data_IF_934382412117
#
_entry.id   IF_934382412117
#
_cell.length_a   1.000
_cell.length_b   1.000
_cell.length_c   1.000
_cell.angle_alpha   90.00
_cell.angle_beta   90.00
_cell.angle_gamma   90.00
#
_symmetry.space_group_name_H-M   'P 1'
#
loop_
_entity.id
_entity.type
_entity.pdbx_description
1 polymer ?
#
# COMPACT_ATOMS: atom_id res chain seq x y z
N UNK A 1 -0.53 -16.80 -1.41
CA UNK A 1 -0.60 -16.05 -3.10
C UNK A 1 0.12 -14.45 -3.13
N UNK A 2 -1.48 -13.76 -2.63
CA UNK A 2 -1.27 -12.20 -2.62
C UNK A 2 -0.13 -11.62 -1.34
N UNK A 3 0.19 -12.41 -0.30
CA UNK A 3 1.33 -11.99 0.55
C UNK A 3 2.68 -12.01 -0.28
N UNK A 4 2.80 -12.98 -0.41
CA UNK A 4 4.79 -13.12 -1.25
C UNK A 4 4.50 -12.48 -2.20
N UNK A 5 3.58 -11.96 -3.00
CA UNK A 5 3.79 -10.68 -4.31
C UNK A 5 3.83 -9.64 -3.27
N UNK A 6 3.22 -9.77 -2.77
CA UNK A 6 3.32 -7.83 -2.02
C UNK A 6 5.12 -8.08 -1.67
N UNK A 7 5.41 -8.98 -0.75
CA UNK A 7 6.82 -9.15 -0.13
C UNK A 7 7.70 -9.20 -0.94
N UNK A 8 7.66 -9.67 -2.22
CA UNK A 8 8.72 -9.91 -3.03
C UNK A 8 8.55 -8.28 -4.23
N UNK A 9 7.51 -7.83 -4.81
CA UNK A 9 7.17 -6.66 -5.22
C UNK A 9 8.35 -5.39 -4.79
N UNK A 10 9.13 -5.16 -5.89
CA UNK A 10 9.97 -3.62 -6.13
C UNK A 10 9.39 -2.29 -6.12
N UNK A 11 8.09 -2.62 -6.47
CA UNK A 11 7.18 -1.48 -6.78
C UNK A 11 5.50 -1.94 -6.40
N UNK A 12 4.88 -0.70 -5.37
CA UNK A 12 3.58 -1.27 -4.85
C UNK A 12 2.94 0.38 -4.82
N UNK A 13 1.69 -0.02 -6.04
CA UNK A 13 0.88 1.23 -6.05
C UNK A 13 -0.48 0.51 -5.40
N UNK A 14 -1.15 1.33 -4.54
CA UNK A 14 -2.49 0.98 -3.89
C UNK A 14 -3.59 1.91 -3.69
N UNK A 15 -4.52 1.81 -4.10
CA UNK A 15 -5.57 3.02 -4.11
C UNK A 15 -7.03 2.72 -4.14
N UNK A 16 -6.98 3.27 -2.42
CA UNK A 16 -8.60 3.28 -2.24
C UNK A 16 -8.55 2.97 -0.44
N UNK A 17 -9.15 2.63 0.30
CA UNK A 17 -9.41 2.43 1.98
C UNK A 17 -9.05 0.81 2.08
N UNK A 18 -9.81 0.16 1.39
CA UNK A 18 -9.73 -1.56 1.17
C UNK A 18 -8.20 -1.91 1.31
N UNK A 19 -7.46 -1.46 -0.05
CA UNK A 19 -6.51 -2.05 0.11
C UNK A 19 -5.52 -1.52 0.75
N UNK A 20 -5.46 -0.28 1.12
CA UNK A 20 -4.01 0.21 1.73
C UNK A 20 -4.41 -0.18 3.26
N UNK A 21 -5.45 -0.60 3.65
CA UNK A 21 -6.05 -1.28 5.08
C UNK A 21 -5.24 -2.45 5.25
N UNK A 22 -5.95 -3.53 3.73
CA UNK A 22 -4.80 -4.69 3.99
C UNK A 22 -3.33 -4.66 3.89
N UNK A 23 -2.75 -3.50 3.12
CA UNK A 23 -1.05 -3.36 3.17
C UNK A 23 -1.14 -3.06 4.74
N UNK A 24 -1.53 -2.13 5.20
CA UNK A 24 -1.12 -1.83 6.70
C UNK A 24 -1.20 -3.26 7.94
N UNK A 25 -2.43 -3.78 7.36
CA UNK A 25 -2.84 -4.78 8.56
C UNK A 25 -1.76 -6.12 7.91
N UNK A 26 -0.64 -5.93 7.02
CA UNK A 26 0.06 -6.84 6.51
C UNK A 26 1.18 -6.19 6.83
N UNK A 27 1.60 -5.03 7.97
CA UNK A 27 2.56 -4.59 8.19
C UNK A 27 4.01 -3.43 7.30
N UNK A 28 2.86 -3.78 5.86
CA UNK A 28 4.28 -3.58 4.64
C UNK A 28 3.85 -2.12 4.79
N UNK A 29 2.73 -1.31 5.55
CA UNK A 29 2.62 0.03 5.00
C UNK A 29 2.01 0.79 6.22
N UNK A 30 2.30 2.02 6.24
CA UNK A 30 1.62 3.15 7.67
C UNK A 30 0.62 3.74 7.28
N UNK A 31 -0.32 3.91 7.91
CA UNK A 31 -1.63 5.38 7.74
C UNK A 31 -0.92 6.57 7.25
N UNK A 32 0.52 6.90 7.81
CA UNK A 32 0.97 8.04 7.60
C UNK A 32 1.39 8.46 6.46
N UNK A 33 2.03 7.49 5.67
CA UNK A 33 2.15 7.40 4.42
C UNK A 33 1.61 8.09 3.10
N UNK A 34 0.05 7.73 3.47
CA UNK A 34 -1.16 7.86 2.21
C UNK A 34 -1.30 8.96 2.24
N UNK A 35 -1.59 9.34 0.70
CA UNK A 35 -2.05 10.64 0.09
C UNK A 35 -3.36 10.35 -0.18
N UNK A 36 -3.68 11.73 0.26
CA UNK A 36 -5.54 12.29 -0.56
C UNK A 36 -5.08 12.59 -2.16
N UNK A 37 -5.54 12.28 -3.12
CA UNK A 37 -5.89 12.47 -4.18
C UNK A 37 -7.42 13.08 -4.70
N UNK A 38 -8.05 14.04 -4.49
CA UNK A 38 -9.16 14.16 -5.37
C UNK A 38 -10.32 13.37 -4.05
N UNK A 39 -9.76 13.42 -2.50
CA UNK A 39 -10.07 12.60 -2.10
C UNK A 39 -10.35 11.05 -1.62
N UNK A 40 -9.66 11.04 -2.62
CA UNK A 40 -9.35 8.88 -2.85
C UNK A 40 -7.96 8.72 -1.95
N UNK A 41 -8.11 8.50 -1.32
CA UNK A 41 -6.54 8.07 -0.78
C UNK A 41 -5.54 6.72 -1.51
N UNK A 42 -3.93 7.44 -1.71
CA UNK A 42 -3.12 6.44 -2.36
C UNK A 42 -1.63 6.44 -1.35
N UNK A 43 -1.32 4.78 -2.08
CA UNK A 43 -0.20 4.50 -1.47
C UNK A 43 0.47 3.96 -2.23
N UNK A 44 1.96 4.81 -2.57
CA UNK A 44 3.14 4.16 -3.12
C UNK A 44 4.50 3.73 -2.33
N UNK A 45 4.67 2.57 -2.95
CA UNK A 45 6.15 1.73 -1.53
C UNK A 45 6.80 1.32 -2.72
N UNK A 46 8.19 1.86 -2.70
CA UNK A 46 9.22 1.52 -3.22
C UNK A 46 10.24 0.81 -2.38
N UNK A 47 10.43 -0.39 -2.92
CA UNK A 47 12.02 -1.55 -1.96
C UNK A 47 13.15 -1.35 -2.92
N UNK A 48 14.25 -0.80 -2.70
CA UNK A 48 15.63 -0.60 -2.97
C UNK A 48 16.72 -1.77 -2.39
#
# INVERSE_FOLDING_TARGET
RLRSLLETADIISLVGEGCIGLAVGMGLAEWRFVKRVEGVPHLNIYRF
#
